data_IF_842817480163
#
_entry.id   IF_842817480163
#
_cell.length_a   1.000
_cell.length_b   1.000
_cell.length_c   1.000
_cell.angle_alpha   90.00
_cell.angle_beta   90.00
_cell.angle_gamma   90.00
#
_symmetry.space_group_name_H-M   'P 1'
#
loop_
_entity.id
_entity.type
_entity.pdbx_description
1 polymer ?
#
# COMPACT_ATOMS: atom_id res chain seq x y z
N UNK A 1 54.89 -31.72 -19.28
CA UNK A 1 53.90 -30.84 -19.27
C UNK A 1 52.71 -30.93 -19.18
N UNK A 2 52.36 -31.90 -19.38
CA UNK A 2 50.82 -32.35 -19.59
C UNK A 2 49.89 -32.65 -18.18
N UNK A 3 50.80 -33.00 -17.02
CA UNK A 3 50.57 -32.98 -15.60
C UNK A 3 50.47 -31.68 -14.86
N UNK A 4 51.27 -30.51 -15.30
CA UNK A 4 50.79 -29.20 -14.98
C UNK A 4 49.94 -28.23 -14.88
N UNK A 5 49.57 -28.91 -16.74
CA UNK A 5 48.40 -28.57 -17.24
C UNK A 5 47.09 -29.07 -16.37
N UNK A 6 47.27 -29.88 -15.63
CA UNK A 6 46.05 -30.34 -15.25
C UNK A 6 45.76 -29.92 -13.75
N UNK A 7 46.81 -29.68 -13.68
CA UNK A 7 46.71 -29.16 -11.94
C UNK A 7 46.38 -27.57 -11.90
N UNK A 8 46.45 -26.55 -13.19
CA UNK A 8 46.20 -25.56 -13.22
C UNK A 8 45.08 -25.35 -13.72
N UNK A 9 44.46 -26.71 -14.63
CA UNK A 9 43.00 -26.66 -14.82
C UNK A 9 41.92 -26.92 -13.64
N UNK A 10 42.33 -27.91 -12.57
CA UNK A 10 41.74 -28.03 -11.14
C UNK A 10 41.67 -27.20 -10.63
N UNK A 11 42.86 -26.15 -10.80
CA UNK A 11 42.99 -25.06 -9.52
C UNK A 11 41.66 -23.62 -9.82
N UNK A 12 41.64 -23.52 -11.48
CA UNK A 12 40.97 -22.77 -11.90
C UNK A 12 38.96 -23.24 -11.62
N UNK A 13 38.81 -24.51 -11.80
CA UNK A 13 37.63 -25.08 -11.68
C UNK A 13 36.92 -24.77 -10.16
N UNK A 14 38.02 -24.94 -9.27
CA UNK A 14 37.53 -24.83 -7.69
C UNK A 14 37.89 -23.30 -7.49
N UNK A 15 38.29 -22.64 -8.14
CA UNK A 15 38.32 -20.97 -7.86
C UNK A 15 37.30 -20.29 -8.71
N UNK A 16 36.63 -21.21 -9.81
CA UNK A 16 35.26 -20.15 -10.38
C UNK A 16 34.42 -21.04 -9.49
N UNK A 17 34.33 -21.96 -9.10
CA UNK A 17 33.20 -22.85 -8.05
C UNK A 17 32.91 -21.97 -6.72
N UNK A 18 34.14 -21.23 -6.06
CA UNK A 18 33.70 -20.48 -4.85
C UNK A 18 33.24 -19.40 -5.29
N UNK A 19 32.84 -18.59 -6.68
CA UNK A 19 32.86 -17.30 -6.61
C UNK A 19 31.03 -17.71 -7.14
N UNK A 20 30.30 -18.75 -7.53
CA UNK A 20 28.70 -18.68 -7.62
C UNK A 20 28.65 -19.17 -5.66
N UNK A 21 29.32 -19.23 -5.03
CA UNK A 21 28.54 -18.82 -3.51
C UNK A 21 28.26 -17.55 -3.25
N UNK A 22 28.57 -16.68 -3.82
CA UNK A 22 28.33 -15.33 -3.53
C UNK A 22 26.90 -14.35 -4.10
N UNK A 23 25.86 -15.45 -4.68
CA UNK A 23 24.60 -14.73 -4.38
C UNK A 23 24.12 -15.17 -3.29
N UNK A 24 24.86 -14.43 -2.56
CA UNK A 24 23.89 -14.14 -1.28
C UNK A 24 22.46 -13.63 -1.28
N UNK A 25 22.12 -15.14 -0.71
CA UNK A 25 20.29 -15.17 -1.08
C UNK A 25 20.24 -14.31 0.31
N UNK A 26 19.27 -12.93 -0.10
CA UNK A 26 18.70 -12.34 0.79
C UNK A 26 17.51 -12.90 1.58
N UNK A 27 18.01 -13.44 3.06
CA UNK A 27 16.98 -13.97 3.90
C UNK A 27 16.07 -13.41 4.55
N UNK A 28 15.19 -13.19 4.34
CA UNK A 28 14.13 -12.35 4.18
C UNK A 28 13.93 -12.27 5.75
N UNK A 29 13.98 -11.83 6.63
CA UNK A 29 13.10 -11.99 8.40
C UNK A 29 11.62 -12.39 7.57
N UNK A 30 11.58 -13.26 9.21
CA UNK A 30 10.21 -14.10 9.52
C UNK A 30 9.41 -12.87 9.71
N UNK A 31 8.23 -12.20 9.66
CA UNK A 31 7.69 -11.15 10.45
C UNK A 31 6.38 -11.64 10.69
N UNK A 32 6.04 -12.05 11.97
CA UNK A 32 4.96 -12.78 12.89
C UNK A 32 4.18 -11.70 13.67
N UNK A 33 4.66 -10.88 13.85
CA UNK A 33 4.15 -9.77 14.96
C UNK A 33 4.96 -8.18 14.97
N UNK A 34 4.16 -7.04 15.49
CA UNK A 34 5.03 -5.66 15.31
C UNK A 34 5.78 -5.92 15.80
N UNK A 35 6.52 -6.49 16.83
CA UNK A 35 7.81 -6.52 17.69
C UNK A 35 9.03 -7.16 17.03
N UNK A 36 8.49 -7.67 15.62
CA UNK A 36 9.55 -8.23 14.79
C UNK A 36 9.89 -7.25 13.64
N UNK A 37 9.55 -6.55 13.68
CA UNK A 37 9.80 -4.94 12.64
C UNK A 37 10.92 -4.74 13.43
N UNK A 38 11.42 -4.65 14.30
CA UNK A 38 12.95 -4.20 14.80
C UNK A 38 14.01 -4.66 14.11
N UNK A 39 14.43 -4.09 13.27
CA UNK A 39 15.62 -4.26 12.25
C UNK A 39 15.21 -5.37 10.56
N UNK A 40 14.10 -5.12 10.79
CA UNK A 40 13.42 -5.28 9.29
C UNK A 40 13.07 -4.62 8.12
N UNK A 41 13.49 -4.98 7.02
CA UNK A 41 12.95 -3.98 5.69
C UNK A 41 11.37 -3.96 5.40
N UNK A 42 11.36 -2.92 5.48
CA UNK A 42 9.81 -2.57 5.69
C UNK A 42 9.30 -1.73 4.84
N UNK A 43 8.09 -2.15 3.62
CA UNK A 43 8.21 -1.30 2.80
C UNK A 43 6.73 -0.53 2.90
N UNK A 44 6.35 0.68 2.26
CA UNK A 44 5.64 1.23 2.55
C UNK A 44 5.18 2.27 1.69
N UNK A 45 3.86 2.81 1.17
CA UNK A 45 3.53 3.60 0.13
C UNK A 45 3.94 5.40 0.88
N UNK A 46 4.88 6.23 -0.20
CA UNK A 46 5.34 7.10 0.35
C UNK A 46 4.42 8.01 0.45
N UNK A 47 4.10 8.87 1.66
CA UNK A 47 3.35 10.00 2.35
C UNK A 47 2.00 9.65 2.48
N UNK A 48 1.91 8.21 3.73
CA UNK A 48 1.09 7.43 4.11
C UNK A 48 1.25 7.61 5.72
N UNK A 49 0.15 7.43 6.41
CA UNK A 49 0.61 7.11 7.57
C UNK A 49 1.18 5.86 8.20
N UNK A 50 1.04 4.88 7.55
CA UNK A 50 1.86 3.60 7.46
C UNK A 50 3.42 4.04 7.07
N UNK A 51 3.99 5.05 6.43
CA UNK A 51 5.59 5.68 6.01
C UNK A 51 5.86 6.56 7.30
N UNK A 52 4.59 7.08 7.82
CA UNK A 52 4.99 8.12 8.82
C UNK A 52 5.17 7.19 10.31
N UNK A 53 4.66 6.11 10.55
CA UNK A 53 4.69 5.29 11.67
C UNK A 53 6.20 4.28 11.46
N UNK A 54 6.10 3.52 10.43
CA UNK A 54 7.12 2.77 9.90
C UNK A 54 8.55 3.53 10.40
N UNK A 55 8.65 4.50 10.06
CA UNK A 55 9.71 5.58 10.29
C UNK A 55 10.09 5.70 11.49
N UNK A 56 9.98 5.40 12.72
CA UNK A 56 10.25 5.33 14.08
C UNK A 56 10.76 3.87 13.86
N UNK A 57 10.58 3.28 12.93
CA UNK A 57 11.75 2.16 13.43
C UNK A 57 13.14 1.86 12.84
N UNK A 58 13.23 3.01 12.11
CA UNK A 58 14.54 3.19 11.39
C UNK A 58 15.56 3.71 12.64
N UNK A 59 15.17 4.07 13.71
CA UNK A 59 15.68 4.41 14.80
C UNK A 59 16.44 2.52 15.78
N UNK A 60 15.10 1.79 15.32
CA UNK A 60 15.77 0.92 15.65
C UNK A 60 16.30 -0.44 15.29
N UNK A 61 16.84 0.27 13.60
CA UNK A 61 17.66 -0.54 13.16
C UNK A 61 17.46 -0.95 11.68
N UNK A 62 15.83 -0.90 11.52
CA UNK A 62 14.97 -1.27 10.32
C UNK A 62 15.45 -0.45 8.77
N UNK A 63 15.58 -1.06 8.01
CA UNK A 63 15.26 0.19 7.02
C UNK A 63 14.16 0.38 5.97
N UNK A 64 12.93 1.73 6.11
CA UNK A 64 11.95 1.81 5.38
C UNK A 64 12.61 2.19 4.10
N UNK A 65 11.71 1.05 3.17
CA UNK A 65 11.61 1.51 1.80
C UNK A 65 10.50 2.19 1.26
N UNK A 66 10.41 3.05 0.65
CA UNK A 66 9.42 4.08 -0.05
C UNK A 66 9.13 4.09 -1.41
N UNK A 67 7.90 3.51 -1.83
CA UNK A 67 7.43 2.95 -2.96
C UNK A 67 6.19 4.47 -3.09
N UNK A 68 5.79 4.31 -4.68
CA UNK A 68 5.19 5.72 -5.18
C UNK A 68 3.47 5.17 -4.75
N UNK A 69 3.59 3.98 -5.12
CA UNK A 69 2.24 2.89 -5.49
C UNK A 69 2.51 1.39 -4.31
N UNK A 70 1.16 0.93 -3.83
CA UNK A 70 1.57 -0.17 -2.53
C UNK A 70 1.77 -1.29 -3.23
N UNK A 71 1.09 -1.27 -5.00
CA UNK A 71 1.61 -2.06 -5.60
C UNK A 71 2.99 -2.94 -6.17
N UNK A 72 3.91 -1.62 -6.05
CA UNK A 72 5.40 -1.71 -6.04
C UNK A 72 6.33 -2.55 -4.61
N UNK A 73 5.50 -2.00 -3.76
CA UNK A 73 6.02 -2.38 -2.55
C UNK A 73 5.88 -4.13 -2.00
N UNK A 74 4.59 -4.24 -2.81
CA UNK A 74 3.85 -5.74 -2.52
C UNK A 74 5.18 -6.77 -3.83
N UNK A 75 5.35 -6.05 -4.89
CA UNK A 75 5.97 -6.70 -5.49
C UNK A 75 7.62 -6.62 -5.20
N UNK A 76 7.75 -5.49 -4.14
CA UNK A 76 9.47 -5.96 -3.70
C UNK A 76 9.36 -7.01 -2.53
N UNK A 77 8.16 -6.52 -1.75
CA UNK A 77 8.01 -8.28 -1.06
C UNK A 77 7.93 -9.31 -1.60
N UNK A 78 7.13 -10.17 -2.69
CA UNK A 78 6.84 -10.85 -3.34
C UNK A 78 8.49 -11.62 -4.15
N UNK A 79 9.31 -10.43 -3.99
CA UNK A 79 10.65 -10.98 -5.10
C UNK A 79 11.58 -10.79 -3.27
N UNK A 80 11.05 -10.69 -2.46
CA UNK A 80 12.24 -11.31 -1.04
C UNK A 80 12.76 -9.95 -0.76
N UNK A 81 12.68 -8.93 -1.68
CA UNK A 81 13.54 -7.50 -1.28
C UNK A 81 13.34 -6.64 0.05
N UNK A 82 12.27 -6.95 0.23
CA UNK A 82 12.23 -6.68 1.63
C UNK A 82 11.00 -7.56 2.51
N UNK A 83 11.01 -7.64 3.80
CA UNK A 83 10.54 -8.51 4.80
C UNK A 83 8.94 -8.44 4.77
N UNK A 84 8.11 -7.39 5.08
CA UNK A 84 6.98 -6.81 4.81
C UNK A 84 6.59 -5.70 4.05
N UNK A 85 5.34 -5.27 4.15
CA UNK A 85 5.08 -3.93 3.83
C UNK A 85 4.06 -3.35 4.87
N UNK A 86 4.06 -2.57 5.08
CA UNK A 86 2.75 -1.43 6.48
C UNK A 86 1.90 -1.01 5.01
N UNK A 87 0.67 -1.13 5.25
CA UNK A 87 -0.56 -0.32 3.87
C UNK A 87 -1.41 -0.39 5.12
N UNK A 88 -2.62 -0.23 4.86
CA UNK A 88 -4.24 -0.08 4.81
C UNK A 88 -4.47 -1.32 4.74
N UNK A 89 -5.70 -1.51 5.58
CA UNK A 89 -6.23 -3.33 5.74
C UNK A 89 -6.39 -3.22 4.53
N UNK A 90 -7.71 -2.32 3.68
CA UNK A 90 -8.79 -2.65 2.50
C UNK A 90 -7.70 -3.23 1.46
N UNK A 91 -6.42 -2.28 1.03
CA UNK A 91 -5.88 -2.36 0.23
C UNK A 91 -4.99 -3.04 0.36
N UNK A 92 -4.36 -3.72 1.43
CA UNK A 92 -3.98 -5.32 1.98
C UNK A 92 -4.72 -6.38 1.62
N UNK A 93 -6.16 -6.51 1.92
CA UNK A 93 -6.83 -7.53 1.63
C UNK A 93 -6.95 -7.54 -0.22
N UNK A 94 -7.09 -6.35 -0.83
CA UNK A 94 -6.91 -6.78 -2.13
C UNK A 94 -5.84 -7.06 -3.05
N UNK A 95 -4.46 -6.87 -2.21
CA UNK A 95 -2.84 -7.56 -2.65
C UNK A 95 -3.28 -8.80 -2.01
N UNK A 96 -3.61 -9.34 -0.84
CA UNK A 96 -3.41 -10.80 -0.85
C UNK A 96 -4.29 -11.75 -1.34
N UNK A 97 -5.28 -11.23 -2.24
CA UNK A 97 -6.66 -11.89 -3.20
C UNK A 97 -5.80 -11.64 -4.25
N UNK A 98 -5.00 -10.91 -4.71
CA UNK A 98 -4.73 -10.88 -6.04
C UNK A 98 -2.95 -11.68 -6.43
N UNK A 99 -2.41 -12.17 -4.84
CA UNK A 99 -1.27 -12.72 -4.96
C UNK A 99 -1.10 -14.20 -4.04
N UNK A 100 -0.59 -14.79 -4.09
CA UNK A 100 -0.38 -16.49 -3.37
C UNK A 100 0.47 -16.04 -2.46
N UNK A 101 0.16 -16.77 -1.49
CA UNK A 101 1.54 -16.76 -0.66
C UNK A 101 2.03 -15.02 0.42
N UNK A 102 1.44 -14.40 0.25
CA UNK A 102 1.00 -13.28 0.98
C UNK A 102 -0.29 -13.85 1.95
N UNK A 103 0.11 -12.87 3.56
CA UNK A 103 -1.07 -12.74 4.33
C UNK A 103 -1.12 -12.01 4.98
N UNK A 104 -2.16 -10.97 5.52
CA UNK A 104 -2.27 -10.17 6.53
C UNK A 104 -1.93 -10.66 8.03
N UNK A 105 -1.28 -9.98 9.14
CA UNK A 105 -1.10 -10.09 10.19
C UNK A 105 -2.67 -10.12 11.04
N UNK A 106 -2.57 -11.02 12.30
CA UNK A 106 -3.72 -10.82 12.87
C UNK A 106 -4.06 -9.29 13.69
N UNK A 107 -3.06 -9.15 14.26
CA UNK A 107 -3.18 -7.68 14.79
C UNK A 107 -2.94 -6.44 13.99
N UNK A 108 -3.51 -5.72 14.23
CA UNK A 108 -3.32 -4.31 13.52
C UNK A 108 -2.10 -3.74 13.81
N UNK A 109 -1.47 -3.37 12.75
CA UNK A 109 -0.55 -1.88 13.44
C UNK A 109 -0.76 -0.66 13.64
N UNK A 110 -1.98 -0.30 13.61
CA UNK A 110 -2.53 1.01 14.14
C UNK A 110 -3.81 1.68 13.49
N UNK A 111 -4.31 1.96 14.20
CA UNK A 111 -6.47 2.63 13.89
C UNK A 111 -6.22 3.79 13.56
N UNK A 112 -6.68 4.14 12.04
CA UNK A 112 -6.56 5.25 11.54
C UNK A 112 -7.96 5.80 11.37
N UNK A 113 -8.13 7.20 11.12
CA UNK A 113 -9.44 7.86 10.44
C UNK A 113 -8.76 8.67 9.08
N UNK A 114 -9.66 8.55 7.58
CA UNK A 114 -9.48 9.27 6.87
C UNK A 114 -10.10 10.44 7.30
N UNK A 115 -9.58 11.95 6.07
CA UNK A 115 -10.02 12.65 6.73
C UNK A 115 -9.31 13.49 5.23
N UNK A 116 -10.60 14.28 4.61
CA UNK A 116 -10.23 15.01 3.34
C UNK A 116 -9.41 16.58 3.72
N UNK A 117 -8.15 17.05 3.17
CA UNK A 117 -7.18 17.73 3.44
C UNK A 117 -7.51 19.43 2.97
N UNK A 118 -7.52 20.16 3.40
CA UNK A 118 -8.23 21.62 2.81
C UNK A 118 -6.62 22.63 2.75
N UNK A 119 -6.31 23.67 2.21
CA UNK A 119 -5.55 24.61 2.66
C UNK A 119 -6.20 25.19 4.02
N UNK A 120 -4.95 25.12 4.79
CA UNK A 120 -5.36 26.29 6.57
C UNK A 120 -6.20 27.08 5.90
N UNK A 121 -6.19 28.06 5.20
CA UNK A 121 -6.51 29.74 5.05
C UNK A 121 -7.96 29.30 4.24
N UNK A 122 -8.32 28.22 3.80
CA UNK A 122 -9.79 27.87 2.98
C UNK A 122 -10.38 27.72 3.89
N UNK A 123 -10.99 28.15 5.23
CA UNK A 123 -11.55 27.76 5.93
C UNK A 123 -13.21 27.85 5.48
N UNK A 124 -13.80 28.32 4.53
CA UNK A 124 -14.69 28.60 3.79
C UNK A 124 -15.17 27.13 3.05
N UNK A 125 -14.08 27.03 2.69
CA UNK A 125 -13.76 25.61 1.94
C UNK A 125 -14.56 24.51 3.03
N UNK A 126 -13.56 24.68 3.79
CA UNK A 126 -13.61 23.40 4.55
C UNK A 126 -15.02 23.27 5.72
N UNK A 127 -15.56 24.70 5.62
CA UNK A 127 -16.69 24.93 6.18
C UNK A 127 -18.23 23.74 5.47
N UNK A 128 -18.07 23.93 3.85
CA UNK A 128 -18.72 23.20 3.18
C UNK A 128 -18.91 21.91 2.78
N UNK A 129 -17.30 21.94 2.82
CA UNK A 129 -17.14 19.79 2.95
C UNK A 129 -17.47 19.66 3.90
N UNK A 130 -17.00 19.60 5.67
CA UNK A 130 -17.74 19.13 6.44
C UNK A 130 -19.01 19.35 7.02
N UNK A 131 -19.54 20.57 6.16
CA UNK A 131 -21.39 20.28 6.28
C UNK A 131 -21.90 19.30 5.14
N UNK A 132 -21.31 19.28 4.23
CA UNK A 132 -21.89 17.83 3.20
C UNK A 132 -21.30 16.68 3.36
N UNK A 133 -20.40 16.24 4.36
CA UNK A 133 -19.97 15.73 4.38
C UNK A 133 -21.40 14.78 6.00
N UNK A 134 -21.49 15.87 7.15
CA UNK A 134 -22.33 15.13 7.81
C UNK A 134 -23.52 15.24 7.20
N UNK A 135 -24.16 15.91 6.15
CA UNK A 135 -25.43 15.58 5.49
C UNK A 135 -25.23 14.27 5.36
N UNK A 136 -24.24 14.09 4.42
CA UNK A 136 -24.22 12.68 3.22
C UNK A 136 -23.82 11.11 4.76
N UNK A 137 -23.54 11.14 6.03
CA UNK A 137 -23.41 10.76 6.82
C UNK A 137 -24.94 10.65 6.99
N UNK A 138 -25.53 11.40 7.61
CA UNK A 138 -26.81 11.92 8.50
C UNK A 138 -27.97 10.87 7.53
N UNK A 139 -27.72 10.91 6.13
CA UNK A 139 -29.05 10.13 5.64
C UNK A 139 -28.46 8.84 4.68
N UNK A 140 -27.17 8.44 5.29
CA UNK A 140 -26.72 6.89 5.34
C UNK A 140 -26.34 6.73 3.26
N UNK A 141 -26.02 8.49 3.02
CA UNK A 141 -25.31 7.79 1.71
C UNK A 141 -23.90 7.31 1.80
N UNK A 142 -22.70 7.86 2.52
CA UNK A 142 -21.47 7.54 2.88
C UNK A 142 -21.59 6.26 3.32
N UNK A 143 -22.61 5.63 4.12
CA UNK A 143 -22.19 4.19 4.08
C UNK A 143 -23.10 3.33 3.22
N UNK A 144 -23.59 3.98 2.81
CA UNK A 144 -24.00 3.15 1.22
C UNK A 144 -22.88 2.97 0.37
N UNK A 145 -21.65 4.14 0.08
CA UNK A 145 -20.94 4.31 -0.96
C UNK A 145 -19.89 3.13 -0.69
N UNK A 146 -19.26 3.38 1.06
CA UNK A 146 -18.49 2.41 1.48
C UNK A 146 -18.98 0.64 1.11
N UNK A 147 -20.28 0.38 1.80
CA UNK A 147 -20.97 -0.81 1.58
C UNK A 147 -20.70 -1.42 0.19
N UNK A 148 -20.48 -0.48 -0.69
CA UNK A 148 -20.68 -0.82 -2.21
C UNK A 148 -19.12 -1.37 -2.79
N UNK A 149 -18.09 -0.54 -2.03
CA UNK A 149 -17.00 -0.79 -2.47
C UNK A 149 -16.18 -1.68 -2.00
N UNK A 150 -16.75 -2.16 0.02
CA UNK A 150 -15.95 -2.78 0.79
C UNK A 150 -17.00 -3.81 1.52
N UNK A 151 -16.72 -5.11 1.38
CA UNK A 151 -17.95 -6.14 1.47
C UNK A 151 -17.95 -7.16 0.82
N UNK A 152 -18.09 -8.59 0.86
CA UNK A 152 -17.89 -9.68 0.09
C UNK A 152 -19.22 -9.69 -0.41
N UNK A 153 -19.94 -9.46 0.52
CA UNK A 153 -21.85 -9.66 -0.29
C UNK A 153 -22.46 -8.49 -0.54
N UNK A 154 -22.08 -7.24 -0.81
CA UNK A 154 -22.52 -5.56 -0.87
C UNK A 154 -21.57 -5.43 -2.10
N UNK A 155 -20.59 -5.70 -2.03
CA UNK A 155 -19.82 -5.25 -3.51
C UNK A 155 -20.18 -4.97 -4.59
N UNK A 156 -20.41 -3.57 -5.25
CA UNK A 156 -21.00 -3.47 -6.69
C UNK A 156 -22.48 -3.39 -6.56
N UNK A 157 -23.12 -3.52 -5.62
CA UNK A 157 -24.71 -3.57 -5.07
C UNK A 157 -25.43 -1.84 -5.40
N UNK A 158 -25.03 -1.49 -4.80
CA UNK A 158 -25.61 0.22 -4.28
C UNK A 158 -24.41 1.08 -5.32
N UNK A 159 -24.16 1.12 -6.65
CA UNK A 159 -23.60 2.08 -6.86
C UNK A 159 -24.53 3.55 -6.83
N UNK A 160 -23.13 4.85 -6.19
CA UNK A 160 -23.74 6.14 -5.81
C UNK A 160 -24.53 6.34 -7.24
N UNK A 161 -25.72 7.31 -7.47
CA UNK A 161 -25.82 7.70 -8.77
C UNK A 161 -25.91 9.74 -8.43
N UNK A 162 -25.74 10.28 -8.85
CA UNK A 162 -25.85 12.05 -8.57
C UNK A 162 -27.68 11.88 -9.11
N UNK A 163 -28.33 12.56 -7.88
CA UNK A 163 -29.77 12.63 -8.18
C UNK A 163 -30.15 13.22 -9.57
N UNK A 164 -31.12 12.98 -10.25
CA UNK A 164 -31.23 14.12 -11.33
C UNK A 164 -31.76 15.45 -11.05
N UNK A 165 -31.36 16.28 -11.96
CA UNK A 165 -31.22 17.85 -11.43
C UNK A 165 -30.80 18.08 -10.74
N UNK A 166 -29.61 17.82 -10.20
CA UNK A 166 -28.43 18.42 -9.40
C UNK A 166 -28.09 19.07 -10.39
N UNK A 167 -27.99 20.77 -9.89
CA UNK A 167 -26.71 21.45 -9.86
C UNK A 167 -25.72 22.04 -9.50
N UNK A 168 -25.11 22.46 -10.44
CA UNK A 168 -23.55 23.18 -10.13
C UNK A 168 -23.56 24.53 -10.05
N UNK A 169 -24.16 25.11 -9.22
CA UNK A 169 -24.08 26.75 -8.89
C UNK A 169 -22.90 27.62 -8.53
N UNK A 170 -21.63 26.46 -7.67
CA UNK A 170 -20.77 26.97 -7.38
C UNK A 170 -19.17 26.97 -8.28
N UNK A 171 -19.49 26.83 -10.01
CA UNK A 171 -18.37 26.39 -10.08
C UNK A 171 -17.74 24.51 -10.19
N UNK A 172 -16.43 24.83 -10.74
CA UNK A 172 -16.03 23.38 -10.45
C UNK A 172 -14.74 23.62 -9.40
N UNK A 173 -14.86 22.39 -8.33
CA UNK A 173 -13.82 22.16 -7.51
C UNK A 173 -12.68 21.12 -7.42
N UNK A 174 -11.56 21.44 -7.69
CA UNK A 174 -10.49 20.35 -8.25
C UNK A 174 -9.88 19.97 -6.62
N UNK A 175 -10.13 18.65 -6.71
CA UNK A 175 -9.78 17.39 -6.20
C UNK A 175 -8.22 17.10 -6.62
N UNK A 176 -7.50 16.16 -6.10
CA UNK A 176 -6.06 15.49 -5.67
C UNK A 176 -6.34 14.30 -5.05
N UNK A 177 -5.96 13.02 -5.95
CA UNK A 177 -5.94 12.31 -5.30
C UNK A 177 -4.40 10.91 -5.91
N UNK A 178 -4.37 10.38 -5.01
CA UNK A 178 -3.48 8.95 -5.80
C UNK A 178 -4.42 7.75 -6.18
N UNK A 179 -4.91 7.77 -7.14
CA UNK A 179 -5.72 6.62 -7.71
C UNK A 179 -5.21 5.28 -7.41
N UNK A 180 -4.34 4.73 -7.08
CA UNK A 180 -3.93 3.47 -6.80
C UNK A 180 -3.56 3.08 -5.55
N UNK A 181 -5.12 3.28 -4.73
CA UNK A 181 -5.39 2.65 -3.43
C UNK A 181 -6.55 2.12 -3.38
N UNK A 182 -6.90 0.56 -4.14
CA UNK A 182 -8.39 0.27 -4.21
C UNK A 182 -8.71 -0.26 -2.69
N UNK A 183 -9.58 -0.10 -1.99
CA UNK A 183 -11.33 0.49 -3.00
C UNK A 183 -11.23 1.67 -2.65
N UNK A 184 -10.89 2.59 -2.02
CA UNK A 184 -10.77 3.65 -1.85
C UNK A 184 -11.01 4.92 -2.86
N UNK A 185 -9.95 4.84 -3.44
CA UNK A 185 -9.54 5.29 -5.19
C UNK A 185 -8.96 4.66 -6.26
N UNK A 186 -9.01 4.34 -7.12
CA UNK A 186 -8.26 3.40 -8.28
C UNK A 186 -9.16 3.85 -9.72
N UNK A 187 -8.19 2.98 -10.44
CA UNK A 187 -8.93 2.90 -11.93
C UNK A 187 -9.45 1.74 -12.37
N UNK A 188 -10.79 2.09 -12.92
CA UNK A 188 -11.92 0.92 -13.20
C UNK A 188 -11.83 1.32 -14.93
N UNK A 189 -10.80 0.80 -15.68
CA UNK A 189 -10.61 1.10 -17.11
C UNK A 189 -9.56 2.28 -17.08
N UNK A 190 -10.44 3.55 -17.67
CA UNK A 190 -9.85 5.00 -17.72
C UNK A 190 -10.52 6.02 -16.87
N UNK A 191 -11.14 5.50 -16.20
CA UNK A 191 -12.17 6.12 -14.92
C UNK A 191 -11.41 6.13 -13.66
N UNK A 192 -11.69 6.99 -12.98
CA UNK A 192 -11.37 6.82 -11.43
C UNK A 192 -12.34 6.66 -10.55
N UNK A 193 -12.73 5.24 -9.75
CA UNK A 193 -13.37 5.25 -8.87
C UNK A 193 -12.89 4.69 -7.68
N UNK A 194 -14.13 4.87 -6.67
CA UNK A 194 -13.76 4.18 -4.94
C UNK A 194 -14.55 5.11 -4.24
N UNK A 195 -14.47 4.85 -3.32
CA UNK A 195 -15.09 5.96 -2.02
C UNK A 195 -15.06 7.27 -2.13
N UNK A 196 -13.82 7.57 -2.32
CA UNK A 196 -13.19 8.95 -2.26
C UNK A 196 -13.53 9.66 -3.58
#
# INVERSE_FOLDING_TARGET
MKKVISLALAAVICSASMLLAACGGSTTKKIATVDDLEGAKIGVQLGTTGDIYASDYEEKGSTVERFNKGADAVLALTQGKIDCVIIDSEPAKAFVAANDGLKILDEPFAEEEYAICVAKDNKDLLGKINTALAELKADGTTESIEKNFIGDDTKGKTPYVTPAGTDYPNGELHMATNAFFEPYEYYDGDTVVGID
#
